data_IF_944049289020
#
_entry.id   IF_944049289020
#
_cell.length_a   1.000
_cell.length_b   1.000
_cell.length_c   1.000
_cell.angle_alpha   90.00
_cell.angle_beta   90.00
_cell.angle_gamma   90.00
#
_symmetry.space_group_name_H-M   'P 1'
#
loop_
_entity.id
_entity.type
_entity.pdbx_description
1 polymer ?
#
# COMPACT_ATOMS: atom_id res chain seq x y z
N UNK A 1 -36.22 -39.52 8.34
CA UNK A 1 -35.51 -38.60 8.46
C UNK A 1 -34.24 -38.76 9.98
N UNK A 2 -33.16 -38.17 9.06
CA UNK A 2 -32.00 -37.72 10.19
C UNK A 2 -31.47 -36.50 9.42
N UNK A 3 -31.31 -36.54 10.33
CA UNK A 3 -30.92 -34.34 9.51
C UNK A 3 -29.54 -33.85 8.68
N UNK A 4 -29.60 -33.07 7.37
CA UNK A 4 -28.72 -32.50 6.79
C UNK A 4 -28.37 -31.12 7.39
N UNK A 5 -27.31 -31.60 8.42
CA UNK A 5 -26.42 -30.76 8.89
C UNK A 5 -25.70 -30.16 7.80
N UNK A 6 -25.94 -28.75 8.10
CA UNK A 6 -25.07 -27.74 7.30
C UNK A 6 -23.57 -27.34 8.06
N UNK A 7 -22.64 -28.35 7.23
CA UNK A 7 -21.46 -28.17 8.04
C UNK A 7 -20.90 -26.70 6.79
N UNK A 8 -21.18 -25.58 7.76
CA UNK A 8 -21.12 -24.43 6.86
C UNK A 8 -19.69 -23.73 5.94
N UNK A 9 -19.78 -22.96 4.90
CA UNK A 9 -18.65 -22.44 4.11
C UNK A 9 -17.70 -21.29 5.00
N UNK A 10 -17.15 -21.85 6.27
CA UNK A 10 -16.27 -21.26 6.78
C UNK A 10 -14.82 -21.85 6.11
N UNK A 11 -14.81 -21.64 4.77
CA UNK A 11 -13.47 -22.29 4.25
C UNK A 11 -13.43 -21.31 3.24
N UNK A 12 -14.08 -20.20 3.09
CA UNK A 12 -13.74 -18.84 2.23
C UNK A 12 -13.38 -17.91 2.78
N UNK A 13 -12.68 -17.71 3.63
CA UNK A 13 -11.59 -16.08 4.12
C UNK A 13 -10.48 -16.57 4.29
N UNK A 14 -9.96 -16.52 3.35
CA UNK A 14 -8.59 -16.64 2.76
C UNK A 14 -7.96 -15.57 2.90
N UNK A 15 -7.74 -15.35 4.43
CA UNK A 15 -6.88 -13.87 5.02
C UNK A 15 -5.64 -14.47 6.09
N UNK A 16 -4.86 -15.56 5.11
CA UNK A 16 -3.53 -15.98 5.53
C UNK A 16 -2.88 -14.69 5.81
N UNK A 17 -1.61 -15.05 6.16
CA UNK A 17 -0.55 -13.71 5.92
C UNK A 17 -0.43 -12.65 4.26
N UNK A 18 -1.09 -13.57 3.42
CA UNK A 18 -1.28 -12.88 2.04
C UNK A 18 -1.93 -11.41 1.98
N UNK A 19 -2.62 -11.02 3.10
CA UNK A 19 -3.79 -10.26 3.15
C UNK A 19 -3.11 -8.80 3.17
N UNK A 20 -2.25 -9.01 4.15
CA UNK A 20 -1.17 -7.35 4.01
C UNK A 20 -0.11 -7.51 3.16
N UNK A 21 0.16 -8.60 2.08
CA UNK A 21 0.99 -8.73 1.33
C UNK A 21 0.40 -8.37 -0.19
N UNK A 22 -0.70 -7.91 -0.24
CA UNK A 22 -1.77 -7.22 -1.85
C UNK A 22 -0.93 -6.02 -1.58
N UNK A 23 -0.07 -5.11 -2.19
CA UNK A 23 -0.28 -3.63 -2.62
C UNK A 23 -1.56 -3.19 -2.15
N UNK A 24 -2.70 -3.53 -2.00
CA UNK A 24 -3.91 -3.54 -1.59
C UNK A 24 -3.29 -2.90 0.65
N UNK A 25 -3.42 -3.91 0.92
CA UNK A 25 -3.07 -3.68 2.29
C UNK A 25 -1.96 -2.99 2.96
N UNK A 26 -0.75 -2.34 2.23
CA UNK A 26 0.25 -1.85 2.52
C UNK A 26 0.21 -0.62 2.27
N UNK A 27 -1.13 0.21 2.37
CA UNK A 27 -1.51 1.68 2.35
C UNK A 27 -0.89 1.90 1.11
N UNK A 28 0.36 1.69 -0.03
CA UNK A 28 0.27 1.85 -0.94
C UNK A 28 -0.14 2.01 -2.31
N UNK A 29 -1.10 1.08 -2.41
CA UNK A 29 -2.82 0.72 -2.99
C UNK A 29 -3.09 2.08 -3.11
N UNK A 30 -3.64 3.13 -2.30
CA UNK A 30 -3.77 4.23 -2.24
C UNK A 30 -3.13 4.94 -3.10
N UNK A 31 -1.76 4.70 -3.61
CA UNK A 31 -1.00 5.59 -4.10
C UNK A 31 -0.66 5.22 -5.43
N UNK A 32 -1.38 4.62 -6.14
CA UNK A 32 -1.41 4.04 -7.20
C UNK A 32 -1.18 5.91 -8.24
N UNK A 33 -0.23 6.01 -9.29
CA UNK A 33 0.72 7.02 -9.67
C UNK A 33 -0.91 7.28 -10.95
N UNK A 34 -1.17 6.51 -11.26
CA UNK A 34 -1.88 6.53 -12.33
C UNK A 34 -3.15 7.30 -11.95
N UNK A 35 -3.78 6.57 -10.58
CA UNK A 35 -5.39 7.86 -10.14
C UNK A 35 -4.41 9.06 -9.83
N UNK A 36 -3.53 9.11 -8.89
CA UNK A 36 -3.02 10.43 -8.37
C UNK A 36 -3.13 11.54 -9.69
N UNK A 37 -2.64 10.74 -10.83
CA UNK A 37 -2.52 11.49 -12.43
C UNK A 37 -4.37 12.11 -12.54
N UNK A 38 -5.02 10.69 -12.81
CA UNK A 38 -6.59 11.15 -12.92
C UNK A 38 -7.09 12.56 -12.12
N UNK A 39 -6.44 12.44 -10.81
CA UNK A 39 -7.01 13.24 -9.92
C UNK A 39 -6.51 14.50 -10.26
N UNK A 40 -5.17 15.02 -9.97
CA UNK A 40 -4.84 16.25 -10.22
C UNK A 40 -4.43 17.15 -11.69
N UNK A 41 -4.75 15.71 -12.83
CA UNK A 41 -4.38 16.20 -14.05
C UNK A 41 -3.15 17.12 -13.94
N UNK A 42 -1.42 16.79 -13.76
CA UNK A 42 -0.63 17.40 -13.88
C UNK A 42 -0.65 18.14 -15.50
N UNK A 43 -0.44 19.25 -15.46
CA UNK A 43 0.37 20.37 -16.62
C UNK A 43 1.34 19.92 -17.10
N UNK A 44 1.84 20.54 -18.30
CA UNK A 44 2.97 19.88 -18.86
C UNK A 44 4.11 20.44 -18.17
N UNK A 45 4.12 21.39 -17.20
CA UNK A 45 4.99 21.69 -16.70
C UNK A 45 5.55 21.42 -15.88
N UNK A 46 4.22 20.37 -14.79
CA UNK A 46 4.04 19.81 -13.95
C UNK A 46 4.82 18.00 -14.48
N UNK A 47 4.39 17.62 -15.40
CA UNK A 47 4.88 16.06 -16.24
C UNK A 47 5.91 15.96 -15.21
N UNK A 48 7.12 16.56 -16.08
CA UNK A 48 8.44 15.76 -15.37
C UNK A 48 8.60 15.56 -13.85
N UNK A 49 7.98 16.34 -12.69
CA UNK A 49 8.10 15.98 -11.63
C UNK A 49 7.10 14.84 -11.26
N UNK A 50 5.65 14.83 -11.83
CA UNK A 50 4.87 13.46 -11.44
C UNK A 50 5.46 12.32 -12.50
N UNK A 51 6.42 12.53 -13.29
CA UNK A 51 6.82 11.16 -13.53
C UNK A 51 8.12 11.12 -12.28
N UNK A 52 9.01 11.61 -12.41
CA UNK A 52 9.86 11.19 -10.88
C UNK A 52 9.25 10.91 -9.69
N UNK A 53 8.00 11.08 -9.72
CA UNK A 53 6.98 10.53 -8.36
C UNK A 53 6.43 9.03 -8.32
N UNK A 54 6.10 9.34 -9.86
CA UNK A 54 6.10 7.94 -10.30
C UNK A 54 6.81 6.73 -10.52
N UNK A 55 7.78 7.11 -11.02
CA UNK A 55 8.98 6.14 -10.90
C UNK A 55 9.07 5.77 -9.40
N UNK A 56 9.73 6.51 -8.87
CA UNK A 56 9.87 6.29 -7.63
C UNK A 56 8.18 5.01 -6.81
N UNK A 57 7.07 5.77 -6.71
CA UNK A 57 6.37 5.18 -6.85
C UNK A 57 6.45 3.43 -7.04
N UNK A 58 6.93 3.61 -8.06
CA UNK A 58 6.92 1.81 -8.86
C UNK A 58 7.89 1.11 -8.12
N UNK A 59 9.23 1.87 -7.96
CA UNK A 59 10.23 1.13 -7.45
C UNK A 59 10.02 0.72 -5.86
N UNK A 60 9.07 1.60 -5.26
CA UNK A 60 8.90 1.20 -3.84
C UNK A 60 7.80 0.07 -3.76
N UNK A 61 6.67 0.03 -5.01
CA UNK A 61 5.56 -0.95 -5.11
C UNK A 61 6.28 -2.24 -5.40
N UNK A 62 7.55 -2.62 -5.95
CA UNK A 62 8.30 -3.66 -6.80
C UNK A 62 8.79 -4.33 -5.07
N UNK A 63 9.73 -3.42 -5.01
CA UNK A 63 10.67 -3.81 -3.06
C UNK A 63 9.48 -4.32 -2.19
N UNK A 64 8.43 -3.78 -1.90
CA UNK A 64 7.27 -4.27 -1.04
C UNK A 64 6.59 -5.64 -1.78
N UNK A 65 6.79 -5.77 -3.38
CA UNK A 65 6.22 -7.19 -3.53
C UNK A 65 7.14 -8.24 -3.05
N UNK A 66 8.42 -7.96 -3.68
CA UNK A 66 9.46 -8.39 -3.42
C UNK A 66 9.95 -9.54 -1.88
N UNK A 67 9.56 -7.76 -0.87
CA UNK A 67 9.96 -8.82 0.46
C UNK A 67 8.74 -9.67 0.81
N UNK A 68 7.16 -9.70 -0.25
CA UNK A 68 6.35 -10.16 0.40
C UNK A 68 6.03 -11.52 0.05
N UNK A 69 7.35 -12.23 -0.71
CA UNK A 69 7.02 -13.13 -1.94
C UNK A 69 8.41 -13.87 -0.37
N UNK A 70 9.18 -13.56 0.20
CA UNK A 70 9.78 -14.47 0.91
C UNK A 70 9.14 -14.66 2.07
N UNK A 71 7.77 -14.16 2.68
CA UNK A 71 7.32 -14.15 4.26
C UNK A 71 6.37 -15.96 4.28
N UNK A 72 6.90 -17.01 3.47
CA UNK A 72 6.22 -18.08 4.01
C UNK A 72 7.96 -18.94 4.75
N UNK A 73 7.32 -18.78 6.05
CA UNK A 73 8.38 -19.19 7.20
C UNK A 73 7.84 -20.24 8.22
N UNK A 74 8.45 -20.80 7.91
CA UNK A 74 8.04 -22.24 8.69
C UNK A 74 7.35 -21.99 10.13
N UNK A 75 8.73 -21.86 10.96
CA UNK A 75 8.46 -21.23 12.18
C UNK A 75 8.44 -20.01 12.68
N UNK A 76 8.12 -20.07 14.08
CA UNK A 76 7.46 -18.70 14.98
C UNK A 76 8.62 -17.79 14.69
N UNK A 77 9.62 -18.25 14.96
CA UNK A 77 10.96 -16.98 14.92
C UNK A 77 11.28 -16.63 13.58
N UNK A 78 10.92 -17.35 12.66
CA UNK A 78 11.91 -17.33 11.43
C UNK A 78 10.26 -16.02 10.78
N UNK A 79 9.13 -16.70 11.24
CA UNK A 79 8.02 -15.42 10.73
C UNK A 79 8.27 -14.32 11.44
N UNK A 80 8.38 -13.93 12.69
CA UNK A 80 9.04 -12.71 12.91
C UNK A 80 10.19 -11.73 12.66
N UNK A 81 11.44 -12.89 11.69
CA UNK A 81 12.17 -12.09 11.25
C UNK A 81 11.62 -11.88 9.50
N UNK A 82 10.78 -12.39 9.11
CA UNK A 82 9.87 -11.98 7.85
C UNK A 82 9.00 -10.76 8.19
N UNK A 83 8.47 -10.60 9.24
CA UNK A 83 7.90 -9.55 9.52
C UNK A 83 8.75 -8.10 9.92
N UNK A 84 10.05 -8.11 10.39
CA UNK A 84 11.08 -7.26 10.79
C UNK A 84 11.17 -6.56 9.42
N UNK A 85 11.79 -7.52 8.71
CA UNK A 85 12.19 -7.92 7.21
C UNK A 85 11.63 -6.45 6.53
N UNK A 86 10.15 -6.84 6.65
CA UNK A 86 8.82 -6.19 5.62
C UNK A 86 8.84 -4.95 6.55
N UNK A 87 8.81 -4.43 7.47
CA UNK A 87 8.53 -3.56 8.37
C UNK A 87 9.88 -2.48 7.41
N UNK A 88 11.10 -2.79 7.44
CA UNK A 88 12.43 -1.85 7.05
C UNK A 88 12.02 -1.95 5.75
N UNK A 89 11.81 -2.62 4.97
CA UNK A 89 11.24 -2.55 3.35
C UNK A 89 9.93 -1.63 3.45
N UNK A 90 8.74 -1.56 4.03
CA UNK A 90 8.21 -0.73 3.99
C UNK A 90 8.51 0.83 4.40
N UNK A 91 9.71 0.85 5.37
CA UNK A 91 10.33 2.28 5.80
C UNK A 91 11.22 2.99 4.68
N UNK A 92 12.10 1.83 4.06
CA UNK A 92 12.78 1.66 2.94
C UNK A 92 11.94 2.96 1.37
N UNK A 93 10.71 2.16 1.54
CA UNK A 93 9.39 2.34 0.12
C UNK A 93 9.43 4.02 0.48
N UNK A 94 9.05 4.12 1.72
CA UNK A 94 8.49 5.65 2.16
C UNK A 94 9.84 6.59 1.90
N UNK A 95 11.18 6.29 2.22
CA UNK A 95 12.27 7.43 1.80
C UNK A 95 12.53 7.40 0.78
N UNK A 96 12.19 6.64 -0.21
CA UNK A 96 12.34 6.68 -2.06
C UNK A 96 10.67 7.51 -2.32
N UNK A 97 10.10 7.04 -1.49
CA UNK A 97 8.57 8.52 -2.53
C UNK A 97 9.04 9.40 -1.76
N UNK A 98 8.58 10.09 -0.33
CA UNK A 98 8.71 11.17 0.28
C UNK A 98 9.23 12.27 -0.61
N UNK A 99 10.67 12.22 -1.38
CA UNK A 99 11.50 13.19 -1.54
C UNK A 99 10.62 13.61 -3.11
N UNK A 100 10.32 12.83 -3.81
CA UNK A 100 9.81 12.70 -5.30
C UNK A 100 8.07 13.33 -4.82
N UNK A 101 7.62 13.20 -3.74
CA UNK A 101 6.14 13.69 -3.72
C UNK A 101 6.27 15.02 -3.06
N UNK A 102 7.22 15.25 -2.71
CA UNK A 102 7.39 17.15 -1.77
C UNK A 102 8.39 17.57 -3.03
N UNK A 103 8.78 17.53 -3.94
CA UNK A 103 8.71 17.79 -5.04
C UNK A 103 7.64 18.65 -6.34
N UNK A 104 6.98 17.11 -6.54
CA UNK A 104 6.09 17.18 -6.90
C UNK A 104 4.65 18.46 -6.57
N UNK A 105 4.62 18.07 -5.34
CA UNK A 105 3.49 18.67 -4.46
C UNK A 105 3.64 20.44 -4.25
N UNK A 106 5.23 21.03 -4.41
CA UNK A 106 5.27 22.09 -4.63
C UNK A 106 5.09 22.47 -5.90
N UNK A 107 5.03 22.10 -6.67
CA UNK A 107 4.49 22.57 -8.47
C UNK A 107 3.17 22.77 -8.56
N UNK A 108 2.60 21.86 -7.59
CA UNK A 108 0.76 21.51 -7.75
C UNK A 108 0.12 23.57 -7.39
N UNK A 109 -0.56 23.92 -7.90
CA UNK A 109 -2.14 24.88 -7.68
C UNK A 109 -2.47 24.27 -6.59
N UNK A 110 -3.25 25.50 -5.59
CA UNK A 110 -4.23 25.07 -4.53
C UNK A 110 -5.24 24.46 -4.73
N UNK A 111 -5.93 24.10 -5.96
CA UNK A 111 -6.98 23.45 -6.28
C UNK A 111 -6.65 21.95 -6.47
N UNK A 112 -5.61 21.74 -7.27
CA UNK A 112 -4.90 20.39 -7.23
C UNK A 112 -4.56 19.98 -6.02
N UNK A 113 -3.77 20.80 -5.00
CA UNK A 113 -3.31 20.01 -3.47
C UNK A 113 -5.00 19.93 -3.09
N UNK A 114 -5.77 20.58 -3.03
CA UNK A 114 -7.13 20.55 -2.68
C UNK A 114 -7.68 18.69 -2.64
N UNK A 115 -7.65 18.65 -3.96
CA UNK A 115 -7.86 17.37 -4.68
C UNK A 115 -7.60 16.17 -4.10
N UNK A 116 -5.85 16.06 -4.14
CA UNK A 116 -5.03 15.06 -3.59
C UNK A 116 -5.23 15.01 -1.90
N UNK A 117 -5.38 16.01 -1.33
CA UNK A 117 -5.53 16.30 -0.13
C UNK A 117 -6.87 15.36 0.36
N UNK A 118 -7.76 15.76 -0.79
CA UNK A 118 -9.02 15.11 0.16
C UNK A 118 -9.62 13.63 -0.50
N UNK A 119 -8.43 12.73 -0.96
CA UNK A 119 -8.28 11.29 -0.95
C UNK A 119 -8.68 10.68 0.44
N UNK A 120 -9.58 9.85 0.66
CA UNK A 120 -10.02 9.10 2.04
C UNK A 120 -8.26 9.03 2.40
N UNK A 121 -8.26 8.90 3.59
CA UNK A 121 -7.13 8.49 4.10
C UNK A 121 -7.23 7.07 4.57
N UNK A 122 -7.12 5.95 3.81
CA UNK A 122 -7.35 4.51 3.59
C UNK A 122 -6.49 4.05 4.92
N UNK A 123 -7.23 3.52 5.89
CA UNK A 123 -6.61 3.07 6.76
C UNK A 123 -7.03 3.24 7.88
N UNK A 124 -7.90 2.05 8.44
CA UNK A 124 -8.37 1.99 9.47
C UNK A 124 -7.69 1.00 10.63
N UNK A 125 -6.12 1.85 10.82
CA UNK A 125 -5.09 1.34 10.69
C UNK A 125 -4.83 0.73 12.21
N UNK A 126 -5.53 1.41 13.20
CA UNK A 126 -5.26 2.13 14.65
C UNK A 126 -6.47 1.23 15.21
N UNK A 127 -7.65 0.56 14.99
CA UNK A 127 -8.43 -0.25 15.49
C UNK A 127 -7.87 -1.23 16.65
N UNK A 128 -6.80 -1.27 17.61
CA UNK A 128 -6.69 -1.99 18.13
C UNK A 128 -7.70 -2.59 19.64
N UNK A 129 -8.34 -3.33 19.08
CA UNK A 129 -9.46 -3.88 20.02
C UNK A 129 -10.68 -3.05 20.73
N UNK A 130 -11.86 -2.77 20.39
CA UNK A 130 -12.62 -2.99 21.05
C UNK A 130 -13.60 -4.38 21.24
N UNK A 131 -13.10 -5.25 21.77
CA UNK A 131 -13.44 -6.10 22.79
C UNK A 131 -12.52 -6.93 23.91
#
# INVERSE_FOLDING_TARGET
MMGRGMMGSWMMGGRGAGGMCNAGGTGFSGWRADRIAELIKPTDAQRPKFEEFKAASIKAAEAMRDTCQADVADTVVARAEAMEKRMETMLQAIRTVRPTLEALYATLSDEQKARLNALPHGGRFWHWRDR
#
